data_IF_419093957241
#
_entry.id   IF_419093957241
#
_cell.length_a   1.000
_cell.length_b   1.000
_cell.length_c   1.000
_cell.angle_alpha   90.00
_cell.angle_beta   90.00
_cell.angle_gamma   90.00
#
_symmetry.space_group_name_H-M   'P 1'
#
loop_
_entity.id
_entity.type
_entity.pdbx_description
1 polymer ?
#
# COMPACT_ATOMS: atom_id res chain seq x y z
N UNK A 1 -17.67 19.82 9.24
CA UNK A 1 -17.75 18.53 8.20
C UNK A 1 -17.67 17.19 8.54
N UNK A 2 -18.71 16.58 9.12
CA UNK A 2 -18.13 15.28 10.22
C UNK A 2 -17.42 14.62 9.55
N UNK A 3 -16.23 13.78 10.03
CA UNK A 3 -15.57 12.59 9.62
C UNK A 3 -16.30 11.45 10.67
N UNK A 4 -16.29 10.49 9.89
CA UNK A 4 -16.84 8.95 10.62
C UNK A 4 -15.35 7.87 10.39
N UNK A 5 -15.10 7.45 11.24
CA UNK A 5 -13.88 6.41 11.08
C UNK A 5 -14.32 5.84 9.83
N UNK A 6 -13.30 5.31 9.09
CA UNK A 6 -13.22 4.38 7.73
C UNK A 6 -12.64 3.17 8.24
N UNK A 7 -13.21 1.88 8.66
CA UNK A 7 -12.34 0.61 9.08
C UNK A 7 -11.50 0.33 10.38
N UNK A 8 -11.75 1.53 11.14
CA UNK A 8 -11.09 1.21 12.27
C UNK A 8 -12.36 0.66 13.37
N UNK A 9 -11.52 -1.29 13.76
CA UNK A 9 -12.64 -1.71 14.48
C UNK A 9 -14.18 -1.90 13.93
N UNK A 10 -14.10 -2.51 12.76
CA UNK A 10 -15.42 -3.76 12.25
C UNK A 10 -14.54 -5.13 13.03
N UNK A 11 -15.02 -5.95 14.18
CA UNK A 11 -14.58 -6.79 14.66
C UNK A 11 -14.88 -8.47 13.43
N UNK A 12 -14.48 -8.74 13.04
CA UNK A 12 -14.63 -10.29 11.96
C UNK A 12 -14.78 -9.59 10.08
N UNK A 13 -14.30 -8.55 10.46
CA UNK A 13 -13.99 -8.39 8.70
C UNK A 13 -12.60 -8.64 8.97
N UNK A 14 -11.84 -8.35 7.89
CA UNK A 14 -10.38 -8.88 7.10
C UNK A 14 -10.07 -7.63 7.53
N UNK A 15 -9.15 -7.25 8.51
CA UNK A 15 -8.57 -5.98 8.86
C UNK A 15 -8.02 -5.46 7.20
N UNK A 16 -8.18 -4.67 6.83
CA UNK A 16 -7.63 -3.41 5.97
C UNK A 16 -6.11 -3.05 6.51
N UNK A 17 -5.14 -3.97 6.17
CA UNK A 17 -3.77 -3.65 6.89
C UNK A 17 -2.91 -2.81 6.64
N UNK A 18 -4.13 -1.79 5.78
CA UNK A 18 -2.94 -0.63 5.47
C UNK A 18 -3.85 0.25 6.49
N UNK A 19 -4.47 0.57 7.69
CA UNK A 19 -5.35 0.81 8.32
C UNK A 19 -4.41 0.71 9.57
N UNK A 20 -4.09 -0.40 9.83
CA UNK A 20 -2.73 -0.25 11.11
C UNK A 20 -2.04 0.84 11.57
N UNK A 21 -1.07 1.39 9.88
CA UNK A 21 0.01 2.38 9.92
C UNK A 21 -0.89 3.84 10.23
N UNK A 22 -1.96 3.99 9.94
CA UNK A 22 -2.95 5.88 10.32
C UNK A 22 -4.10 5.32 10.46
N UNK A 23 -5.03 6.35 10.94
CA UNK A 23 -6.33 6.38 11.03
C UNK A 23 -7.06 7.03 9.62
N UNK A 24 -7.98 6.00 9.21
CA UNK A 24 -8.69 6.59 8.28
C UNK A 24 -9.88 7.38 8.57
N UNK A 25 -10.08 8.34 8.17
CA UNK A 25 -11.76 9.52 8.44
C UNK A 25 -12.03 9.32 7.10
N UNK A 26 -13.50 9.49 6.86
CA UNK A 26 -14.10 9.60 5.56
C UNK A 26 -15.20 10.76 5.99
N UNK A 27 -15.65 11.43 5.26
CA UNK A 27 -16.64 12.58 5.05
C UNK A 27 -18.32 11.35 4.92
N UNK A 28 -19.32 12.16 5.25
CA UNK A 28 -20.06 11.42 5.14
C UNK A 28 -20.72 11.04 3.45
N UNK A 29 -20.56 12.45 2.73
CA UNK A 29 -20.30 12.27 1.17
C UNK A 29 -19.88 11.17 0.86
N UNK A 30 -18.40 10.65 1.47
CA UNK A 30 -17.79 9.57 1.30
C UNK A 30 -17.26 10.45 -0.63
N UNK A 31 -16.48 11.58 -0.23
CA UNK A 31 -15.52 12.38 -1.60
C UNK A 31 -14.54 12.78 -0.70
N UNK A 32 -14.04 12.60 1.27
CA UNK A 32 -12.85 13.31 0.74
C UNK A 32 -12.26 12.07 2.30
N UNK A 33 -11.27 11.71 2.04
CA UNK A 33 -10.63 10.68 2.66
C UNK A 33 -9.02 11.26 3.25
N UNK A 34 -9.18 11.20 4.76
CA UNK A 34 -7.96 11.62 5.33
C UNK A 34 -7.25 10.45 5.99
N UNK A 35 -5.66 10.00 5.91
CA UNK A 35 -4.94 9.79 6.21
C UNK A 35 -4.27 10.23 7.49
N UNK A 36 -4.71 10.03 8.43
CA UNK A 36 -3.96 10.18 9.87
C UNK A 36 -2.85 9.68 10.69
N UNK A 37 -1.91 10.02 10.41
CA UNK A 37 -0.66 9.31 11.47
C UNK A 37 -0.39 9.70 12.92
N UNK A 38 -0.84 9.20 13.49
CA UNK A 38 -0.15 9.93 15.27
C UNK A 38 -0.07 8.22 15.49
N UNK A 39 -0.14 8.71 17.37
CA UNK A 39 1.10 7.54 17.81
C UNK A 39 -0.21 6.38 18.80
N UNK A 40 -1.27 6.78 18.45
CA UNK A 40 -2.38 5.77 18.95
C UNK A 40 -3.32 4.98 17.98
N UNK A 41 -2.16 4.57 17.60
CA UNK A 41 -2.97 3.40 15.99
C UNK A 41 -2.95 1.97 16.30
N UNK A 42 -3.37 1.29 16.11
CA UNK A 42 -3.46 -0.20 16.46
C UNK A 42 -1.69 -0.94 16.01
N UNK A 43 -1.25 -0.22 15.03
CA UNK A 43 0.18 -0.58 14.95
C UNK A 43 1.16 0.14 15.97
N UNK A 44 1.03 1.09 16.42
CA UNK A 44 1.80 1.78 17.51
C UNK A 44 1.36 0.96 19.16
N UNK A 45 0.39 0.67 19.04
CA UNK A 45 -0.15 -0.13 20.11
C UNK A 45 0.63 -1.66 20.26
N UNK A 46 0.35 -2.29 18.95
CA UNK A 46 0.49 -3.84 18.97
C UNK A 46 2.45 -3.85 19.08
N UNK A 47 3.46 -2.85 19.09
CA UNK A 47 4.38 -3.06 19.25
C UNK A 47 5.00 -3.02 20.54
N UNK A 48 4.70 -3.91 21.30
CA UNK A 48 5.24 -4.06 22.76
C UNK A 48 6.66 -3.48 23.38
N UNK A 49 6.91 -2.71 22.28
CA UNK A 49 8.40 -2.23 22.42
C UNK A 49 8.39 -0.93 23.00
N UNK A 50 9.15 -0.33 23.39
CA UNK A 50 9.27 1.05 23.33
C UNK A 50 8.92 1.64 21.82
N UNK A 51 8.42 2.13 21.18
CA UNK A 51 8.37 2.66 19.90
C UNK A 51 8.84 3.50 19.84
N UNK A 52 9.88 3.70 18.54
CA UNK A 52 10.72 5.33 18.28
C UNK A 52 9.33 6.26 18.10
N UNK A 53 9.20 7.02 18.93
CA UNK A 53 8.06 8.57 18.38
C UNK A 53 8.33 8.82 16.71
N UNK A 54 9.31 8.36 16.53
CA UNK A 54 9.95 9.01 14.95
C UNK A 54 8.86 8.29 13.82
N UNK A 55 9.12 6.97 14.38
CA UNK A 55 8.40 6.09 13.29
C UNK A 55 7.14 6.60 12.53
N UNK A 56 6.28 7.19 13.19
CA UNK A 56 4.97 7.70 12.78
C UNK A 56 5.13 9.03 11.68
N UNK A 57 6.30 9.77 12.10
CA UNK A 57 6.89 10.45 11.39
C UNK A 57 7.34 10.16 10.33
N UNK A 58 8.31 9.03 9.88
CA UNK A 58 9.08 8.71 9.17
C UNK A 58 7.74 7.84 7.89
N UNK A 59 7.09 6.99 8.47
CA UNK A 59 5.75 7.30 7.69
C UNK A 59 4.47 7.96 7.13
N UNK A 60 4.66 9.11 7.29
CA UNK A 60 3.97 10.36 7.26
C UNK A 60 4.83 11.10 5.95
N UNK A 61 5.80 11.05 6.43
CA UNK A 61 6.92 11.75 5.86
C UNK A 61 6.86 11.38 4.15
N UNK A 62 7.48 9.72 4.36
CA UNK A 62 7.25 8.75 2.85
C UNK A 62 5.91 8.61 2.75
N UNK A 63 4.69 8.78 2.64
CA UNK A 63 3.98 8.68 2.26
C UNK A 63 3.66 10.14 1.78
N UNK A 64 3.92 11.64 2.22
CA UNK A 64 3.86 12.60 1.88
C UNK A 64 4.58 12.89 0.10
N UNK A 65 5.93 12.11 0.78
CA UNK A 65 6.94 12.51 -0.62
C UNK A 65 6.54 11.49 -1.61
N UNK A 66 6.28 10.12 -1.60
CA UNK A 66 5.72 9.76 -3.06
C UNK A 66 3.97 9.88 -3.37
N UNK A 67 3.30 10.69 -2.54
CA UNK A 67 2.54 11.05 -2.78
C UNK A 67 2.65 12.49 -3.89
N UNK A 68 3.55 13.28 -3.06
CA UNK A 68 3.37 14.96 -3.93
C UNK A 68 4.43 14.31 -5.58
N UNK A 69 5.39 13.04 -5.63
CA UNK A 69 6.05 12.60 -6.60
C UNK A 69 5.26 12.24 -7.61
N UNK A 70 4.35 11.39 -7.37
CA UNK A 70 3.43 10.92 -8.41
C UNK A 70 2.41 11.55 -8.71
N UNK A 71 2.09 12.93 -7.82
CA UNK A 71 0.92 14.05 -8.34
C UNK A 71 1.81 14.73 -8.99
N UNK A 72 3.19 14.76 -9.48
CA UNK A 72 3.64 15.18 -10.60
C UNK A 72 3.84 14.69 -11.67
N UNK A 73 4.70 13.22 -11.51
CA UNK A 73 5.11 12.25 -12.47
C UNK A 73 3.76 11.58 -13.50
N UNK A 74 2.51 11.39 -12.49
CA UNK A 74 1.70 10.47 -12.72
C UNK A 74 0.39 10.83 -12.07
N UNK A 75 -0.51 12.23 -12.58
CA UNK A 75 -1.40 12.97 -11.85
C UNK A 75 -2.46 11.88 -11.88
N UNK A 76 -2.78 11.67 -12.63
CA UNK A 76 -3.60 10.75 -13.20
C UNK A 76 -3.68 9.04 -12.31
N UNK A 77 -2.68 8.36 -11.68
CA UNK A 77 -2.74 7.26 -11.24
C UNK A 77 -2.96 7.81 -9.29
N UNK A 78 -3.17 8.91 -9.06
CA UNK A 78 -3.54 9.00 -7.40
C UNK A 78 -4.53 10.07 -7.69
N UNK A 79 -5.32 9.56 -5.88
CA UNK A 79 -6.58 10.54 -5.92
C UNK A 79 -5.76 12.25 -5.99
N UNK A 80 -6.52 12.96 -6.10
CA UNK A 80 -5.94 14.89 -6.05
C UNK A 80 -5.68 14.54 -4.55
N UNK A 81 -4.75 15.24 -3.94
CA UNK A 81 -4.18 15.74 -2.72
C UNK A 81 -5.32 17.38 -2.72
N UNK A 82 -5.83 17.04 -1.53
CA UNK A 82 -6.77 18.62 -1.27
C UNK A 82 -6.04 19.31 -0.44
N UNK A 83 -5.15 18.87 0.84
CA UNK A 83 -4.95 19.49 1.60
C UNK A 83 -4.49 18.65 3.03
N UNK A 84 -2.49 18.95 3.08
CA UNK A 84 -2.03 18.42 4.26
C UNK A 84 -1.89 19.25 5.25
N UNK A 85 -1.94 18.77 6.60
CA UNK A 85 -1.85 19.58 7.61
C UNK A 85 -0.80 18.50 8.01
N UNK A 86 0.71 19.49 8.48
CA UNK A 86 1.98 18.92 9.06
C UNK A 86 2.04 18.50 10.23
N UNK A 87 1.51 19.77 10.78
CA UNK A 87 1.31 19.63 12.96
C UNK A 87 0.78 18.12 12.60
N UNK A 88 -0.31 17.85 12.16
CA UNK A 88 -1.67 16.96 12.91
C UNK A 88 -0.60 15.59 12.19
N UNK A 89 -0.04 15.87 11.13
CA UNK A 89 0.23 14.61 9.85
C UNK A 89 -0.88 14.01 9.23
N UNK A 90 -1.70 14.81 8.91
CA UNK A 90 -3.00 14.77 8.06
C UNK A 90 -2.79 14.53 6.56
N UNK A 91 -3.20 13.75 5.47
CA UNK A 91 -3.18 14.47 4.22
C UNK A 91 -4.69 13.79 4.01
N UNK A 92 -5.31 15.04 3.01
CA UNK A 92 -6.84 14.84 3.00
C UNK A 92 -6.63 14.49 1.33
N UNK A 93 -7.35 13.99 0.68
CA UNK A 93 -7.80 12.98 -0.33
C UNK A 93 -9.07 13.18 -1.06
N UNK A 94 -9.06 13.75 -2.57
CA UNK A 94 -10.33 13.71 -3.02
C UNK A 94 -10.70 12.17 -3.46
N UNK A 95 -11.54 11.28 -3.12
CA UNK A 95 -12.12 9.78 -3.28
C UNK A 95 -13.53 10.19 -3.62
N UNK A 96 -13.71 8.97 -4.66
CA UNK A 96 -15.32 8.53 -5.40
C UNK A 96 -16.02 7.40 -4.14
N UNK A 97 -16.42 7.30 -3.52
CA UNK A 97 -17.02 6.28 -2.25
C UNK A 97 -15.70 5.42 -1.65
N UNK A 98 -15.79 4.30 -0.83
CA UNK A 98 -14.78 3.75 -0.35
C UNK A 98 -13.80 3.15 -1.37
N UNK A 99 -12.30 2.82 -0.36
CA UNK A 99 -11.54 2.14 -0.96
C UNK A 99 -12.06 0.47 -2.36
N UNK A 100 -11.29 0.33 -3.12
CA UNK A 100 -11.54 -0.37 -4.03
C UNK A 100 -11.81 -1.85 -3.70
N UNK A 101 -11.06 -2.34 -2.24
CA UNK A 101 -11.42 -3.95 -1.92
C UNK A 101 -12.99 -3.48 -0.99
N UNK A 102 -13.34 -2.63 -0.52
CA UNK A 102 -14.77 -2.48 0.06
C UNK A 102 -15.58 -2.05 -1.10
N UNK A 103 -15.75 -1.67 -1.86
CA UNK A 103 -16.77 -1.49 -3.01
C UNK A 103 -16.63 -2.67 -3.41
N UNK A 104 -15.56 -3.51 -3.82
CA UNK A 104 -15.52 -5.03 -4.31
C UNK A 104 -16.47 -6.19 -3.18
N UNK A 105 -17.22 -5.62 -2.14
CA UNK A 105 -17.34 -6.45 -0.90
C UNK A 105 -16.47 -7.14 -0.44
N UNK A 106 -14.86 -7.00 -0.55
CA UNK A 106 -13.98 -7.76 0.47
C UNK A 106 -13.89 -8.78 -0.74
N UNK A 107 -13.78 -9.33 -2.12
CA UNK A 107 -14.15 -10.31 -2.51
C UNK A 107 -13.56 -9.56 -4.15
N UNK A 108 -12.19 -10.75 -4.49
CA UNK A 108 -11.79 -10.57 -5.99
C UNK A 108 -12.60 -10.89 -6.98
N UNK A 109 -14.43 -11.53 -6.80
CA UNK A 109 -15.15 -11.53 -7.71
C UNK A 109 -15.88 -10.58 -7.66
N UNK A 110 -15.31 -9.52 -6.79
CA UNK A 110 -16.25 -8.16 -6.96
C UNK A 110 -15.68 -7.29 -7.98
N UNK A 111 -14.32 -7.83 -8.47
CA UNK A 111 -13.55 -6.29 -9.37
C UNK A 111 -13.72 -6.25 -10.20
N UNK A 112 -14.72 -6.77 -11.14
CA UNK A 112 -14.84 -6.64 -12.86
C UNK A 112 -15.88 -5.88 -12.14
N UNK A 113 -16.73 -5.83 -11.05
CA UNK A 113 -18.21 -5.58 -11.19
C UNK A 113 -17.69 -3.26 -10.98
N UNK A 114 -16.85 -3.58 -10.08
CA UNK A 114 -16.49 -2.00 -9.56
C UNK A 114 -15.62 -1.62 -10.57
N UNK A 115 -14.93 -2.04 -11.27
CA UNK A 115 -13.61 -1.48 -12.40
C UNK A 115 -13.36 -2.90 -13.60
N UNK A 116 -14.07 -2.71 -14.42
CA UNK A 116 -14.04 -3.45 -15.30
C UNK A 116 -12.88 -3.76 -16.44
N UNK A 117 -11.95 -2.86 -16.09
CA UNK A 117 -10.48 -3.26 -16.55
C UNK A 117 -9.40 -3.03 -15.21
N UNK A 118 -9.88 -3.22 -14.01
CA UNK A 118 -9.18 -3.05 -12.88
C UNK A 118 -7.46 -3.58 -13.14
N UNK A 119 -7.39 -4.88 -13.53
CA UNK A 119 -5.89 -5.56 -13.73
C UNK A 119 -5.20 -4.91 -15.24
N UNK A 120 -5.57 -4.48 -15.82
CA UNK A 120 -4.76 -3.49 -16.47
C UNK A 120 -4.50 -2.61 -16.21
N UNK A 121 -5.30 -1.78 -15.59
CA UNK A 121 -5.03 -0.73 -14.66
C UNK A 121 -3.73 -0.44 -13.73
N UNK A 122 -4.26 -1.79 -12.73
CA UNK A 122 -3.36 -2.23 -11.65
C UNK A 122 -1.78 -2.43 -12.38
N UNK A 123 -1.55 -3.17 -13.20
CA UNK A 123 -0.45 -3.28 -14.43
C UNK A 123 -0.29 -2.24 -14.95
N UNK A 124 -0.98 -0.96 -15.37
CA UNK A 124 -0.25 0.48 -15.68
C UNK A 124 0.43 0.84 -14.42
N UNK A 125 -0.34 0.95 -13.50
CA UNK A 125 0.47 2.01 -11.88
C UNK A 125 1.57 0.92 -11.67
N UNK A 126 1.80 -0.71 -11.69
CA UNK A 126 2.83 -0.92 -11.24
C UNK A 126 4.04 -0.93 -12.43
N UNK A 127 4.09 -0.84 -13.31
CA UNK A 127 4.47 -0.74 -14.89
C UNK A 127 4.89 1.03 -14.40
N UNK A 128 4.12 1.93 -14.11
CA UNK A 128 4.72 3.17 -14.26
C UNK A 128 5.78 3.48 -12.35
N UNK A 129 5.60 2.83 -11.51
CA UNK A 129 6.39 2.69 -10.20
C UNK A 129 7.54 2.34 -11.05
N UNK A 130 8.04 1.16 -11.50
CA UNK A 130 8.87 0.56 -11.98
C UNK A 130 9.49 1.35 -12.89
N UNK A 131 9.02 1.98 -13.67
CA UNK A 131 9.55 3.18 -14.45
C UNK A 131 10.15 4.05 -13.91
N UNK A 132 10.03 5.15 -12.67
CA UNK A 132 9.77 5.80 -11.48
C UNK A 132 11.18 5.12 -10.84
N UNK A 133 11.48 3.88 -10.89
CA UNK A 133 12.32 3.69 -10.18
C UNK A 133 11.59 3.20 -8.67
N UNK A 134 10.44 3.33 -8.46
CA UNK A 134 9.59 3.21 -7.08
C UNK A 134 9.71 1.78 -6.96
N UNK A 135 9.84 1.22 -5.45
CA UNK A 135 8.94 -0.20 -5.06
C UNK A 135 7.24 0.19 -3.80
N UNK A 136 6.98 0.35 -4.24
CA UNK A 136 5.67 -0.10 -3.33
C UNK A 136 5.15 -1.45 -3.08
N UNK A 137 5.23 -1.39 -1.86
CA UNK A 137 4.89 -2.78 -0.94
C UNK A 137 3.28 -2.58 -0.46
N UNK A 138 2.67 -2.10 -0.63
CA UNK A 138 1.36 -1.89 -0.13
C UNK A 138 0.32 -1.65 -0.90
N UNK A 139 0.82 -3.03 -1.53
CA UNK A 139 -0.18 -3.93 -2.47
C UNK A 139 -1.70 -4.43 -2.61
N UNK A 140 -2.33 -4.08 -1.58
CA UNK A 140 -3.20 -4.33 -0.82
C UNK A 140 -4.49 -3.98 -2.15
N UNK A 141 -5.91 -4.21 -2.26
CA UNK A 141 -6.51 -3.89 -3.44
C UNK A 141 -7.49 -2.79 -2.43
N UNK A 142 -7.25 -2.48 -1.26
CA UNK A 142 -7.48 -1.18 -0.20
C UNK A 142 -6.60 -0.32 -0.16
N UNK A 143 -5.38 -0.56 -0.78
CA UNK A 143 -3.97 0.99 -1.16
C UNK A 143 -4.50 1.26 -2.65
N UNK A 144 -5.95 1.19 -3.29
CA UNK A 144 -6.69 1.90 -4.44
C UNK A 144 -7.93 2.49 -3.82
N UNK A 145 -8.22 3.48 -4.43
CA UNK A 145 -9.42 3.80 -5.02
C UNK A 145 -10.15 3.62 -6.42
N UNK A 146 -11.17 3.90 -6.36
CA UNK A 146 -11.89 4.24 -7.94
C UNK A 146 -12.60 5.39 -7.98
N UNK A 147 -12.21 6.00 -9.24
CA UNK A 147 -12.55 7.81 -9.58
C UNK A 147 -12.95 7.67 -10.88
N UNK A 148 -13.79 7.69 -11.10
CA UNK A 148 -14.49 7.63 -12.51
C UNK A 148 -14.02 6.47 -13.54
N UNK A 149 -14.70 5.37 -13.13
CA UNK A 149 -13.51 3.84 -13.61
C UNK A 149 -12.30 3.97 -13.85
N UNK A 150 -11.77 4.90 -13.13
CA UNK A 150 -9.97 4.14 -13.15
C UNK A 150 -9.29 4.30 -11.69
N UNK A 151 -8.61 3.41 -11.66
CA UNK A 151 -7.96 3.45 -10.36
C UNK A 151 -6.78 4.23 -10.11
N UNK A 152 -6.71 4.46 -8.72
CA UNK A 152 -6.00 5.74 -8.01
C UNK A 152 -4.98 4.81 -7.07
N UNK A 153 -4.02 4.90 -6.92
CA UNK A 153 -3.07 4.40 -5.81
C UNK A 153 -2.83 5.54 -4.71
N UNK A 154 -2.96 4.97 -3.64
CA UNK A 154 -2.24 5.65 -1.68
C UNK A 154 -1.46 4.71 -1.31
N UNK A 155 -0.92 5.05 -0.14
CA UNK A 155 -0.51 3.80 0.91
C UNK A 155 1.17 3.85 0.37
N UNK A 156 2.23 4.90 0.22
CA UNK A 156 2.84 4.99 0.24
C UNK A 156 4.20 4.87 0.92
N UNK A 157 3.33 4.74 2.56
CA UNK A 157 4.50 4.93 3.58
C UNK A 157 5.67 3.83 3.53
N UNK A 158 5.33 2.79 2.82
CA UNK A 158 6.10 1.69 2.49
C UNK A 158 6.52 1.72 1.06
N UNK A 159 6.73 2.87 0.36
CA UNK A 159 7.26 2.92 -0.65
C UNK A 159 8.43 3.47 -0.66
N UNK A 160 9.68 3.31 -1.55
CA UNK A 160 11.02 3.08 -1.44
C UNK A 160 11.38 3.21 -2.97
N UNK A 161 12.62 4.32 -3.05
CA UNK A 161 13.51 4.64 -4.21
C UNK A 161 14.17 3.23 -4.50
N UNK A 162 15.13 3.30 -5.27
CA UNK A 162 15.90 2.42 -6.05
C UNK A 162 17.13 2.60 -4.79
N UNK A 163 17.73 3.95 -4.75
CA UNK A 163 18.27 4.25 -3.73
C UNK A 163 18.54 3.78 -2.78
N UNK A 164 17.34 3.54 -1.78
CA UNK A 164 16.83 3.64 -0.65
C UNK A 164 16.63 1.84 -0.31
N UNK A 165 17.39 1.23 -1.34
CA UNK A 165 17.45 0.04 -1.62
C UNK A 165 17.83 -1.40 0.15
N UNK A 166 18.62 -0.93 0.65
CA UNK A 166 19.11 -1.66 1.77
C UNK A 166 18.10 -1.24 3.09
N UNK A 167 17.13 -0.28 3.15
CA UNK A 167 16.80 -0.02 4.18
C UNK A 167 15.58 -0.76 4.31
N UNK A 168 14.75 -1.11 3.37
CA UNK A 168 13.18 -1.39 3.64
C UNK A 168 13.16 -3.03 3.56
N UNK A 169 14.32 -3.74 3.28
CA UNK A 169 14.19 -5.72 4.42
C UNK A 169 13.27 -5.33 5.43
N UNK A 170 13.94 -5.13 6.49
CA UNK A 170 13.87 -4.93 7.59
C UNK A 170 12.71 -4.23 8.40
N UNK A 171 12.60 -2.82 7.71
CA UNK A 171 11.17 -2.05 7.83
C UNK A 171 9.69 -2.59 7.03
N UNK A 172 10.10 -3.67 6.28
CA UNK A 172 8.90 -4.15 5.33
C UNK A 172 8.36 -5.24 6.40
N UNK A 173 9.39 -6.55 6.60
CA UNK A 173 9.69 -7.12 7.13
C UNK A 173 9.07 -7.28 8.31
N UNK A 174 9.20 -6.69 9.43
CA UNK A 174 9.13 -6.15 10.75
C UNK A 174 7.25 -5.78 10.80
N UNK A 175 6.25 -5.49 9.62
CA UNK A 175 5.54 -5.09 9.79
C UNK A 175 4.37 -6.38 9.38
N UNK A 176 5.25 -7.37 8.72
CA UNK A 176 4.48 -8.41 7.98
C UNK A 176 3.92 -9.04 9.08
N UNK A 177 2.19 -9.60 9.17
CA UNK A 177 1.91 -10.21 10.51
C UNK A 177 2.81 -11.94 10.63
N UNK A 178 2.73 -12.42 11.67
CA UNK A 178 3.50 -13.90 11.62
C UNK A 178 2.57 -14.40 10.82
N UNK A 179 1.64 -14.69 10.57
CA UNK A 179 0.85 -15.58 9.74
C UNK A 179 1.44 -15.33 8.43
N UNK A 180 1.67 -14.41 7.51
CA UNK A 180 2.18 -13.61 6.55
C UNK A 180 3.53 -14.19 6.30
N UNK A 181 4.65 -14.18 7.41
CA UNK A 181 6.17 -14.24 7.81
C UNK A 181 5.87 -15.41 7.08
N UNK A 182 4.90 -16.64 8.09
CA UNK A 182 4.81 -18.15 7.77
C UNK A 182 5.04 -19.08 6.74
N UNK A 183 3.94 -17.76 5.42
CA UNK A 183 3.96 -18.19 4.00
C UNK A 183 4.86 -17.63 3.77
N UNK A 184 5.64 -16.26 3.88
CA UNK A 184 6.73 -15.43 2.92
C UNK A 184 8.35 -16.50 3.21
N UNK A 185 8.02 -16.92 4.44
CA UNK A 185 9.78 -17.39 4.52
C UNK A 185 10.03 -18.59 3.84
N UNK A 186 8.95 -19.46 3.26
CA UNK A 186 9.43 -20.78 2.58
C UNK A 186 9.42 -20.21 0.87
N UNK A 187 8.53 -19.85 0.98
CA UNK A 187 9.29 -18.53 -0.68
C UNK A 187 10.32 -18.44 -0.60
N UNK A 188 10.97 -17.15 0.30
CA UNK A 188 11.87 -16.40 0.76
C UNK A 188 12.97 -18.09 0.26
N UNK A 189 12.80 -18.53 0.66
CA UNK A 189 14.16 -19.80 1.31
C UNK A 189 14.37 -20.61 -0.12
N UNK A 190 13.22 -21.26 -0.74
CA UNK A 190 12.76 -21.62 -2.18
C UNK A 190 13.36 -20.46 -2.94
N UNK A 191 13.25 -19.39 -3.57
CA UNK A 191 14.46 -18.22 -3.95
C UNK A 191 15.89 -18.00 -3.48
N UNK A 192 16.29 -19.01 -2.48
CA UNK A 192 17.86 -18.87 -2.24
C UNK A 192 17.38 -17.68 -1.87
N UNK A 193 17.05 -16.65 -0.89
CA UNK A 193 16.55 -15.15 0.12
C UNK A 193 17.04 -15.33 1.42
N UNK A 194 18.20 -14.87 1.69
CA UNK A 194 18.92 -14.58 3.14
C UNK A 194 18.07 -13.16 3.36
N UNK A 195 17.92 -13.43 4.59
CA UNK A 195 17.16 -11.63 5.64
C UNK A 195 18.28 -11.31 6.13
N UNK A 196 19.66 -12.16 5.67
CA UNK A 196 20.91 -11.10 5.87
C UNK A 196 21.83 -10.88 4.94
N UNK A 197 21.19 -10.82 3.54
CA UNK A 197 21.99 -10.39 2.26
C UNK A 197 20.70 -9.69 1.70
N UNK A 198 20.25 -8.50 2.47
CA UNK A 198 19.99 -7.36 1.15
C UNK A 198 19.75 -6.68 0.28
N UNK A 199 21.12 -7.42 -0.74
CA UNK A 199 21.10 -7.23 -2.17
C UNK A 199 20.13 -7.67 -2.97
N UNK A 200 19.12 -8.41 -2.35
CA UNK A 200 17.74 -8.71 -3.50
C UNK A 200 17.00 -8.09 -2.95
N UNK A 201 16.55 -7.02 -2.59
CA UNK A 201 15.47 -5.82 -2.87
C UNK A 201 14.40 -6.41 -3.81
N UNK A 202 14.80 -6.54 -4.79
CA UNK A 202 14.47 -7.10 -6.33
C UNK A 202 12.97 -8.40 -5.78
N UNK A 203 13.77 -8.96 -5.21
CA UNK A 203 12.77 -10.45 -4.74
C UNK A 203 12.07 -10.09 -3.43
N UNK A 204 12.47 -9.29 -2.63
CA UNK A 204 11.24 -8.54 -1.75
C UNK A 204 10.33 -8.26 -2.64
N UNK A 205 10.13 -7.37 -3.43
CA UNK A 205 9.01 -7.29 -4.37
C UNK A 205 8.27 -8.03 -4.62
N UNK A 206 8.94 -9.29 -5.54
CA UNK A 206 7.93 -10.55 -5.51
C UNK A 206 7.70 -11.34 -4.88
N UNK A 207 8.04 -11.08 -3.44
CA UNK A 207 7.69 -11.81 -2.25
C UNK A 207 6.28 -10.86 -1.78
N UNK A 208 6.55 -9.52 -2.11
CA UNK A 208 5.30 -8.82 -1.47
C UNK A 208 3.68 -9.15 -2.49
N UNK A 209 4.14 -9.28 -3.54
CA UNK A 209 3.27 -9.99 -4.59
C UNK A 209 2.67 -11.41 -4.05
N UNK A 210 3.62 -12.25 -3.78
CA UNK A 210 2.94 -13.75 -3.26
C UNK A 210 2.24 -13.58 -1.83
N UNK A 211 2.74 -12.58 -0.98
CA UNK A 211 1.83 -12.52 -0.09
C UNK A 211 0.65 -12.19 0.05
N UNK A 212 0.21 -11.37 -1.07
CA UNK A 212 -1.22 -10.87 -1.53
C UNK A 212 -1.73 -11.99 -2.59
N UNK A 213 -1.19 -13.17 -2.65
CA UNK A 213 -1.72 -14.39 -3.51
C UNK A 213 -3.41 -14.60 -3.57
N UNK A 214 -3.83 -14.71 -2.08
CA UNK A 214 -5.32 -14.55 -1.83
C UNK A 214 -5.99 -13.42 -1.71
N UNK A 215 -5.27 -12.52 -2.06
CA UNK A 215 -6.42 -10.96 -2.66
C UNK A 215 -6.43 -10.69 -4.34
N UNK A 216 -5.47 -11.50 -4.97
CA UNK A 216 -5.58 -11.70 -6.06
C UNK A 216 -5.74 -12.48 -7.17
N UNK A 217 -6.34 -12.78 -8.51
CA UNK A 217 -6.22 -13.63 -9.40
C UNK A 217 -4.41 -13.95 -9.39
N UNK A 218 -4.21 -15.52 -9.88
CA UNK A 218 -2.67 -15.90 -9.75
C UNK A 218 -2.25 -15.36 -11.13
N UNK A 219 -3.18 -15.44 -11.85
CA UNK A 219 -2.67 -15.51 -13.57
C UNK A 219 -1.79 -13.47 -13.26
N UNK A 220 -2.90 -12.46 -12.55
CA UNK A 220 -2.17 -11.42 -12.10
C UNK A 220 -1.25 -11.20 -11.45
N UNK A 221 -0.75 -11.31 -10.55
CA UNK A 221 -0.08 -11.84 -9.48
C UNK A 221 1.61 -12.26 -10.52
N UNK A 222 1.37 -13.10 -11.41
CA UNK A 222 2.50 -13.34 -12.51
C UNK A 222 2.73 -12.10 -13.17
N UNK A 223 1.67 -11.81 -13.98
CA UNK A 223 1.93 -10.74 -14.62
C UNK A 223 2.64 -9.40 -13.95
N UNK A 224 2.14 -9.28 -12.65
CA UNK A 224 2.50 -7.48 -11.95
C UNK A 224 3.94 -8.14 -11.49
N UNK A 225 4.23 -9.46 -11.09
CA UNK A 225 5.64 -10.17 -11.13
C UNK A 225 6.99 -9.93 -12.32
N UNK A 226 5.96 -9.87 -13.43
CA UNK A 226 6.92 -9.98 -14.33
C UNK A 226 7.52 -8.69 -15.38
N UNK A 227 6.59 -7.10 -14.69
CA UNK A 227 7.33 -6.25 -14.85
C UNK A 227 8.19 -5.61 -14.42
N UNK A 228 8.60 -6.10 -12.66
CA UNK A 228 9.83 -5.76 -12.79
C UNK A 228 10.88 -6.59 -12.99
N UNK A 229 10.88 -8.09 -13.58
CA UNK A 229 12.04 -8.77 -13.74
C UNK A 229 12.24 -8.29 -15.19
N UNK A 230 11.62 -7.50 -16.31
CA UNK A 230 11.92 -7.12 -17.58
C UNK A 230 12.80 -5.93 -17.20
N UNK A 231 12.10 -4.95 -15.99
CA UNK A 231 13.19 -4.12 -15.83
C UNK A 231 14.45 -3.40 -15.32
N UNK A 232 14.80 -4.98 -14.12
CA UNK A 232 15.75 -5.05 -13.89
C UNK A 232 17.00 -5.84 -14.57
N UNK A 233 16.66 -5.60 -15.94
CA UNK A 233 18.08 -6.02 -17.09
C UNK A 233 18.11 -5.09 -17.94
N UNK A 234 17.79 -3.92 -17.62
CA UNK A 234 18.77 -2.39 -17.99
C UNK A 234 20.04 -1.96 -17.06
#
# INVERSE_FOLDING_TARGET
>A
MKYNYYYNNVPGKGLCRNNLIYTSLMNEEQTEFVQWYHNDTEYHKGQNQVVDPKLMDQKWERELIFLQFMEVEAPNMIPKIMDIDTKQRKIKLAVQGPDFWEQAKCSVNGFEKVCPNWADQMLDIISKHAELGLYKFSLHPSSYFVENGMLKSINYFFCYSEEENQIAVKDVLSHVSEDRQKKLFPAMANMGISFEQPEEFFNLQMLCFESFRDDYPSEFIEEAKAIYVRDSRI
#
